data_IF_378170661801
#
_entry.id   IF_378170661801
#
_cell.length_a   1.000
_cell.length_b   1.000
_cell.length_c   1.000
_cell.angle_alpha   90.00
_cell.angle_beta   90.00
_cell.angle_gamma   90.00
#
_symmetry.space_group_name_H-M   'P 1'
#
loop_
_entity.id
_entity.type
_entity.pdbx_description
1 polymer ?
#
# COMPACT_ATOMS: atom_id res chain seq x y z
N UNK A 1 8.91 22.39 -6.22
CA UNK A 1 8.42 21.73 -5.01
C UNK A 1 7.10 20.50 -5.40
N UNK A 2 7.33 19.51 -5.03
CA UNK A 2 6.53 18.16 -5.60
C UNK A 2 5.69 18.52 -4.39
N UNK A 3 4.41 18.18 -4.12
CA UNK A 3 3.18 17.72 -3.65
C UNK A 3 3.66 16.90 -2.33
N UNK A 4 4.49 16.40 -2.18
CA UNK A 4 4.67 15.87 -1.27
C UNK A 4 5.63 16.76 -0.21
N UNK A 5 6.82 17.54 -0.97
CA UNK A 5 7.36 18.45 -0.31
C UNK A 5 6.50 19.24 0.30
N UNK A 6 5.54 19.37 -0.42
CA UNK A 6 4.81 21.00 0.14
C UNK A 6 3.86 20.24 1.21
N UNK A 7 3.47 19.10 1.61
CA UNK A 7 2.62 18.45 2.51
C UNK A 7 3.57 18.42 3.90
N UNK A 8 4.94 18.24 3.59
CA UNK A 8 6.01 18.12 4.79
C UNK A 8 6.63 19.18 5.23
N UNK A 9 6.55 20.14 4.30
CA UNK A 9 6.63 21.70 4.63
C UNK A 9 5.49 22.42 5.49
N UNK A 10 4.38 22.12 5.24
CA UNK A 10 3.12 22.45 6.08
C UNK A 10 3.32 21.57 7.32
N UNK A 11 3.85 20.34 7.28
CA UNK A 11 3.89 19.54 8.47
C UNK A 11 4.52 19.89 9.32
N UNK A 12 5.96 20.87 8.65
CA UNK A 12 6.91 21.73 10.04
C UNK A 12 6.75 22.69 10.33
N UNK A 13 5.53 23.34 9.94
CA UNK A 13 5.00 24.80 10.72
C UNK A 13 3.58 23.77 11.63
N UNK A 14 2.73 23.35 11.05
CA UNK A 14 1.61 22.69 11.94
C UNK A 14 1.63 21.90 12.38
N UNK A 15 2.83 20.81 12.26
CA UNK A 15 3.11 19.59 13.02
C UNK A 15 4.38 19.11 12.82
N UNK A 16 5.30 19.33 13.47
CA UNK A 16 6.58 18.78 13.58
C UNK A 16 7.02 17.73 13.96
N UNK A 17 6.45 17.23 14.88
CA UNK A 17 6.28 15.92 15.66
C UNK A 17 5.72 14.98 15.05
N UNK A 18 5.07 15.54 13.91
CA UNK A 18 4.27 14.13 13.02
C UNK A 18 5.25 13.57 11.78
N UNK A 19 5.84 14.82 11.41
CA UNK A 19 6.91 15.06 10.27
C UNK A 19 8.23 13.74 10.47
N UNK A 20 8.92 14.36 11.87
CA UNK A 20 9.98 14.08 12.61
C UNK A 20 9.32 12.21 12.49
N UNK A 21 8.25 12.32 13.09
CA UNK A 21 8.08 10.54 12.80
C UNK A 21 8.06 9.78 11.73
N UNK A 22 7.52 10.49 10.72
CA UNK A 22 7.66 10.06 9.05
C UNK A 22 9.32 9.98 8.71
N UNK A 23 9.62 10.84 9.01
CA UNK A 23 11.51 10.91 8.69
C UNK A 23 12.16 9.58 9.57
N UNK A 24 11.77 9.52 11.05
CA UNK A 24 12.40 8.64 11.50
C UNK A 24 12.06 6.90 11.31
N UNK A 25 11.25 7.21 10.78
CA UNK A 25 10.40 5.75 10.21
C UNK A 25 11.07 5.09 8.91
N UNK A 26 10.86 6.14 7.73
CA UNK A 26 11.62 6.42 6.78
C UNK A 26 13.10 5.76 6.82
N UNK A 27 13.81 6.54 7.86
CA UNK A 27 15.18 6.05 7.99
C UNK A 27 15.54 4.66 8.87
N UNK A 28 14.45 4.13 9.77
CA UNK A 28 14.27 3.33 10.31
C UNK A 28 13.93 1.92 9.36
N UNK A 29 13.25 2.13 7.97
CA UNK A 29 12.90 0.74 6.86
C UNK A 29 14.35 0.73 6.43
N UNK A 30 15.10 1.72 5.98
CA UNK A 30 16.14 1.70 5.34
C UNK A 30 16.91 0.94 5.96
N UNK A 31 17.41 1.04 7.28
CA UNK A 31 18.74 0.41 7.91
C UNK A 31 18.47 -1.06 8.38
N UNK A 32 16.96 -1.36 8.77
CA UNK A 32 16.82 -2.39 9.40
C UNK A 32 15.96 -3.27 8.37
N UNK A 33 15.55 -3.28 7.23
CA UNK A 33 14.86 -4.02 6.44
C UNK A 33 15.72 -4.65 4.98
N UNK A 34 15.97 -5.58 4.76
CA UNK A 34 16.39 -6.34 3.29
C UNK A 34 15.04 -6.53 2.66
N UNK A 35 14.08 -6.29 2.61
CA UNK A 35 13.07 -6.59 1.53
C UNK A 35 12.41 -5.51 1.19
N UNK A 36 11.97 -4.44 1.62
CA UNK A 36 11.37 -3.36 1.26
C UNK A 36 11.91 -1.90 2.29
N UNK A 37 11.86 -0.92 1.88
CA UNK A 37 11.92 0.22 2.04
C UNK A 37 10.96 1.21 1.92
N UNK A 38 10.68 2.11 2.71
CA UNK A 38 9.77 3.06 2.61
C UNK A 38 10.39 4.96 2.62
N UNK A 39 10.23 5.43 1.42
CA UNK A 39 10.51 6.93 2.12
C UNK A 39 9.59 7.86 2.04
N UNK A 40 9.96 8.87 3.11
CA UNK A 40 8.90 9.97 3.32
C UNK A 40 7.78 10.04 2.35
N UNK A 41 8.01 10.09 1.10
CA UNK A 41 6.65 10.03 0.00
C UNK A 41 5.79 8.74 0.66
N UNK A 42 6.86 7.69 0.57
CA UNK A 42 5.53 6.15 0.63
C UNK A 42 4.88 6.42 2.06
N UNK A 43 5.91 6.84 2.95
CA UNK A 43 5.11 6.90 4.18
C UNK A 43 3.85 7.86 4.62
N UNK A 44 4.04 8.61 3.93
CA UNK A 44 2.84 9.77 3.61
C UNK A 44 1.83 9.75 2.85
N UNK A 45 1.94 8.61 1.71
CA UNK A 45 0.88 8.02 1.14
C UNK A 45 0.26 6.62 1.99
N UNK A 46 1.02 6.28 2.42
CA UNK A 46 0.34 5.22 3.24
C UNK A 46 -0.81 5.87 4.65
N UNK A 47 -0.12 7.15 4.82
CA UNK A 47 -0.26 7.44 6.19
C UNK A 47 -1.94 8.67 5.28
N UNK A 48 -2.12 9.08 4.34
CA UNK A 48 -2.95 9.61 3.48
C UNK A 48 -3.91 8.63 3.30
N UNK A 49 -3.60 7.45 2.59
CA UNK A 49 -4.26 6.25 2.37
C UNK A 49 -5.12 5.30 3.21
N UNK A 50 -4.46 5.49 4.69
CA UNK A 50 -5.47 5.35 5.84
C UNK A 50 -6.15 6.29 5.98
N UNK A 51 -5.41 7.58 6.24
CA UNK A 51 -6.78 8.48 6.96
C UNK A 51 -7.15 8.93 6.25
N UNK A 52 -7.71 9.29 5.03
CA UNK A 52 -8.31 9.80 3.99
C UNK A 52 -9.00 9.03 2.59
N UNK A 53 -8.38 7.91 2.58
CA UNK A 53 -9.04 7.00 1.67
C UNK A 53 -8.31 7.60 0.16
N UNK A 54 -7.56 8.34 0.02
CA UNK A 54 -6.81 8.99 -0.97
C UNK A 54 -5.12 8.74 -1.55
N UNK A 55 -5.33 8.29 -2.49
CA UNK A 55 -3.50 8.10 -2.85
C UNK A 55 -3.13 8.79 -3.55
N UNK A 56 -3.47 9.97 -3.98
CA UNK A 56 -2.99 11.20 -4.47
C UNK A 56 -2.93 12.23 -3.67
N UNK A 57 -1.65 12.60 -3.23
CA UNK A 57 -1.07 13.88 -2.73
C UNK A 57 -1.69 15.35 -2.60
N UNK A 58 -2.18 15.37 -3.93
CA UNK A 58 -2.60 16.48 -4.45
C UNK A 58 -4.39 16.82 -4.16
N UNK A 59 -4.97 15.50 -3.76
CA UNK A 59 -6.33 15.45 -3.52
C UNK A 59 -6.00 15.95 -1.86
N UNK A 60 -5.19 15.72 -0.97
CA UNK A 60 -5.13 16.32 0.58
C UNK A 60 -4.60 17.35 0.52
N UNK A 61 -3.49 18.04 -0.54
CA UNK A 61 -3.27 19.29 -0.53
C UNK A 61 -4.89 19.97 -0.74
N UNK A 62 -5.35 19.92 -1.63
CA UNK A 62 -6.64 20.58 -1.21
C UNK A 62 -7.66 20.85 -0.08
N UNK A 63 -7.89 19.12 0.61
CA UNK A 63 -8.12 18.88 1.42
C UNK A 63 -7.89 19.90 2.92
N UNK A 64 -6.69 20.52 2.79
CA UNK A 64 -5.66 20.75 4.26
C UNK A 64 -5.40 22.45 3.92
N UNK A 65 -5.66 22.66 2.25
CA UNK A 65 -5.89 24.13 1.76
C UNK A 65 -6.83 24.63 2.60
N UNK A 66 -6.35 25.76 3.81
CA UNK A 66 -7.21 26.83 4.70
C UNK A 66 -7.64 26.10 6.07
N UNK A 67 -7.38 24.58 6.22
CA UNK A 67 -7.86 23.85 7.14
C UNK A 67 -6.76 23.10 7.57
N UNK A 68 -5.97 23.83 8.59
CA UNK A 68 -4.39 23.56 9.10
C UNK A 68 -5.12 22.61 10.44
N UNK A 69 -6.42 22.82 10.91
CA UNK A 69 -7.14 21.75 12.00
C UNK A 69 -7.08 20.06 11.70
N UNK A 70 -7.10 19.87 10.12
CA UNK A 70 -7.48 18.57 10.10
C UNK A 70 -6.19 17.78 10.14
N UNK A 71 -5.04 18.17 10.27
CA UNK A 71 -3.51 17.58 10.86
C UNK A 71 -3.72 16.76 12.06
N UNK A 72 -5.04 17.24 13.11
CA UNK A 72 -5.36 16.20 14.01
C UNK A 72 -5.74 15.10 13.44
N UNK A 73 -6.55 15.07 12.59
CA UNK A 73 -6.92 13.75 12.57
C UNK A 73 -6.35 12.71 11.90
N UNK A 74 -4.68 12.89 11.57
CA UNK A 74 -3.81 12.29 11.26
C UNK A 74 -2.78 11.95 12.42
N UNK A 75 -3.11 12.21 13.70
CA UNK A 75 -2.81 12.27 15.17
C UNK A 75 -2.75 10.37 15.41
N UNK A 76 -3.73 10.07 15.31
CA UNK A 76 -3.93 8.60 15.62
C UNK A 76 -3.29 7.53 14.38
N UNK A 77 -3.56 7.72 13.33
CA UNK A 77 -2.97 7.16 12.15
C UNK A 77 -1.73 7.13 12.21
N UNK A 78 -0.80 7.86 12.63
CA UNK A 78 0.84 7.86 11.98
C UNK A 78 1.48 6.96 13.52
N UNK A 79 0.62 6.78 14.31
CA UNK A 79 0.92 6.16 15.23
C UNK A 79 1.01 4.30 15.02
N UNK A 80 0.33 4.24 14.13
CA UNK A 80 -0.08 2.87 13.40
C UNK A 80 0.85 2.61 12.11
N UNK A 81 0.60 3.74 11.04
CA UNK A 81 1.82 3.38 9.85
C UNK A 81 3.02 3.84 10.00
N UNK A 82 3.90 3.95 11.31
CA UNK A 82 4.88 4.27 11.60
C UNK A 82 5.37 3.81 12.66
N UNK A 83 4.13 2.19 13.38
CA UNK A 83 4.35 1.22 14.22
C UNK A 83 5.24 0.29 13.09
N UNK A 84 6.34 -0.18 13.78
CA UNK A 84 7.54 -1.12 13.75
C UNK A 84 6.85 -2.43 13.43
N UNK A 85 6.28 -2.52 14.32
CA UNK A 85 6.09 -3.82 14.87
C UNK A 85 4.81 -4.30 13.21
N UNK A 86 3.84 -3.34 13.34
CA UNK A 86 2.84 -3.26 11.89
C UNK A 86 3.67 -3.53 10.80
N UNK A 87 4.89 -3.35 10.33
CA UNK A 87 5.29 -2.72 9.09
C UNK A 87 6.33 -4.14 9.11
N UNK A 88 6.94 -5.22 10.41
CA UNK A 88 7.34 -6.32 10.39
C UNK A 88 6.23 -7.29 10.30
N UNK A 89 5.51 -7.58 10.36
CA UNK A 89 4.17 -8.14 10.32
C UNK A 89 3.71 -8.11 9.05
N UNK A 90 3.71 -6.82 8.63
CA UNK A 90 3.46 -6.52 7.15
C UNK A 90 4.38 -7.53 6.21
N UNK A 91 5.89 -7.23 6.51
CA UNK A 91 6.66 -7.27 5.70
C UNK A 91 6.86 -9.33 6.06
N UNK A 92 6.30 -9.98 7.05
CA UNK A 92 6.52 -11.37 6.85
C UNK A 92 5.27 -11.93 5.92
N UNK A 93 3.58 -11.23 6.03
CA UNK A 93 2.88 -11.52 5.07
C UNK A 93 3.42 -11.70 3.03
N UNK A 94 4.18 -10.24 3.05
CA UNK A 94 5.32 -10.51 1.49
C UNK A 94 6.28 -11.15 1.17
N UNK A 95 6.94 -11.79 2.53
CA UNK A 95 7.67 -13.03 2.76
C UNK A 95 7.17 -14.09 2.46
N UNK A 96 5.74 -14.23 2.70
CA UNK A 96 4.90 -15.69 2.45
C UNK A 96 4.41 -15.73 1.43
N UNK A 97 4.26 -14.12 0.66
CA UNK A 97 3.85 -14.60 -0.98
C UNK A 97 5.05 -14.94 -1.45
N UNK A 98 6.35 -15.28 -0.90
CA UNK A 98 7.52 -15.64 -2.10
C UNK A 98 8.42 -14.17 -2.26
N UNK A 99 8.40 -13.22 -1.91
CA UNK A 99 9.15 -11.85 -1.94
C UNK A 99 10.10 -11.53 -0.58
N UNK A 100 11.07 -12.12 -1.16
CA UNK A 100 12.18 -12.62 0.18
C UNK A 100 13.46 -11.60 -0.02
N UNK A 101 13.34 -10.68 -1.16
CA UNK A 101 14.23 -9.62 -1.58
C UNK A 101 13.77 -8.26 -2.19
N UNK A 102 14.44 -6.91 -1.98
CA UNK A 102 14.08 -5.91 -2.77
C UNK A 102 14.12 -6.22 -4.02
N UNK A 103 14.62 -7.01 -4.41
CA UNK A 103 15.10 -7.32 -5.91
C UNK A 103 13.93 -7.76 -6.52
N UNK A 104 13.06 -8.77 -5.71
CA UNK A 104 11.75 -9.20 -6.40
C UNK A 104 10.22 -8.09 -6.25
N UNK A 105 10.20 -7.01 -5.50
CA UNK A 105 9.49 -6.30 -5.62
C UNK A 105 9.81 -4.89 -6.02
N UNK A 106 8.95 -5.04 -7.23
CA UNK A 106 9.34 -4.06 -8.51
C UNK A 106 8.35 -3.02 -8.60
N UNK A 107 7.05 -3.43 -8.01
CA UNK A 107 5.47 -2.41 -8.33
C UNK A 107 5.59 -1.94 -6.89
N UNK A 108 6.32 -0.70 -6.46
CA UNK A 108 5.93 -0.09 -5.27
C UNK A 108 4.53 0.47 -4.65
N UNK A 109 3.96 0.95 -5.85
CA UNK A 109 2.46 1.14 -5.90
C UNK A 109 1.63 0.23 -4.86
N UNK A 110 1.85 -0.96 -5.39
CA UNK A 110 1.09 -2.24 -5.20
C UNK A 110 1.58 -3.04 -3.56
N UNK A 111 2.54 -2.73 -3.28
CA UNK A 111 3.29 -2.83 -2.02
C UNK A 111 2.74 -1.63 -1.34
N UNK A 112 2.29 -0.16 -1.00
CA UNK A 112 1.67 0.51 -0.06
C UNK A 112 0.15 0.12 0.03
N UNK A 113 -0.25 -0.69 -1.55
CA UNK A 113 -1.65 -1.00 -1.94
C UNK A 113 -1.84 -1.59 -0.51
N UNK A 114 -0.76 -3.15 -0.20
CA UNK A 114 -1.18 -3.90 0.43
C UNK A 114 -0.71 -3.44 1.83
N UNK A 115 0.07 -2.82 2.13
CA UNK A 115 -0.02 -2.02 3.61
C UNK A 115 -0.69 -1.02 4.28
N UNK A 116 -1.48 -0.05 2.88
CA UNK A 116 -2.67 0.00 3.46
C UNK A 116 -3.98 -0.37 3.83
N UNK A 117 -4.37 -1.67 2.98
CA UNK A 117 -5.11 -2.83 3.28
C UNK A 117 -4.70 -3.45 4.50
N UNK A 118 -3.61 -3.40 4.60
CA UNK A 118 -3.26 -4.15 6.03
C UNK A 118 -3.70 -3.60 7.22
N UNK A 119 -3.43 -2.22 7.27
CA UNK A 119 -3.22 -1.44 8.52
C UNK A 119 -4.92 -1.23 8.73
N UNK A 120 -5.91 -1.16 7.62
CA UNK A 120 -7.17 -0.66 7.61
C UNK A 120 -8.12 -2.08 7.89
N UNK A 121 -7.48 -3.02 7.42
CA UNK A 121 -8.17 -4.41 7.96
C UNK A 121 -7.91 -5.10 9.45
N UNK A 122 -6.62 -4.21 9.92
CA UNK A 122 -5.99 -4.72 11.57
C UNK A 122 -6.93 -3.36 11.84
N UNK A 123 -6.97 -2.78 12.20
CA UNK A 123 -7.44 -1.05 12.93
C UNK A 123 -9.02 -0.59 12.60
N UNK A 124 -9.21 -0.77 11.45
CA UNK A 124 -10.56 -0.93 11.37
C UNK A 124 -11.64 -1.66 11.57
N UNK A 125 -11.37 -2.71 10.87
CA UNK A 125 -12.06 -3.87 10.89
C UNK A 125 -11.71 -5.41 11.70
N UNK A 126 -10.18 -4.66 12.88
CA UNK A 126 -9.45 -5.54 14.06
C UNK A 126 -9.69 -6.87 13.57
N UNK A 127 -9.43 -7.07 12.10
CA UNK A 127 -8.93 -8.38 11.61
C UNK A 127 -7.79 -8.73 12.66
N UNK A 128 -7.62 -10.13 12.87
CA UNK A 128 -6.38 -11.12 13.21
C UNK A 128 -5.10 -11.19 12.32
N UNK A 129 -3.88 -11.17 12.28
CA UNK A 129 -2.54 -11.74 11.97
C UNK A 129 -3.08 -12.40 10.68
N UNK A 130 -3.51 -13.57 11.76
CA UNK A 130 -3.69 -14.96 10.61
C UNK A 130 -4.97 -14.48 9.43
N UNK A 131 -5.83 -13.85 9.65
CA UNK A 131 -6.73 -13.14 8.52
C UNK A 131 -6.36 -12.76 7.45
N UNK A 132 -5.50 -11.45 8.25
CA UNK A 132 -4.75 -10.39 7.34
C UNK A 132 -3.89 -11.10 5.75
N UNK A 133 -2.88 -11.94 6.77
CA UNK A 133 -1.80 -12.62 5.96
C UNK A 133 -2.68 -13.69 5.32
N UNK A 134 -3.86 -14.18 5.50
CA UNK A 134 -4.48 -14.88 4.44
C UNK A 134 -4.48 -14.16 2.80
N UNK A 135 -5.48 -13.08 3.32
CA UNK A 135 -5.67 -12.58 2.09
C UNK A 135 -4.61 -11.66 1.44
N UNK A 136 -4.36 -10.78 1.89
CA UNK A 136 -3.44 -9.58 1.69
C UNK A 136 -2.43 -10.25 0.77
N UNK A 137 -1.66 -11.74 1.51
CA UNK A 137 -0.93 -12.88 0.70
C UNK A 137 -1.32 -12.90 -0.80
N UNK A 138 -2.48 -14.23 -0.33
CA UNK A 138 -3.42 -13.66 -2.31
C UNK A 138 -3.28 -12.67 -2.89
N UNK A 139 -3.84 -11.77 -1.96
CA UNK A 139 -4.21 -10.09 -3.38
C UNK A 139 -2.78 -9.57 -3.55
N UNK A 140 -1.58 -9.78 -2.94
CA UNK A 140 -1.03 -9.44 -3.67
C UNK A 140 0.13 -10.04 -4.56
N UNK A 141 0.11 -11.46 -4.42
CA UNK A 141 0.21 -12.63 -5.62
C UNK A 141 -0.47 -11.73 -6.92
N UNK A 142 -2.07 -11.82 -6.82
CA UNK A 142 -3.27 -11.60 -7.38
C UNK A 142 -2.37 -10.34 -8.57
N UNK A 143 -2.57 -8.98 -7.67
CA UNK A 143 -2.41 -8.15 -7.78
C UNK A 143 -0.41 -7.69 -8.99
N UNK A 144 0.60 -8.44 -8.14
CA UNK A 144 1.47 -8.78 -8.78
C UNK A 144 1.04 -9.12 -10.38
N UNK A 145 1.28 -10.43 -10.44
CA UNK A 145 1.10 -11.09 -11.39
C UNK A 145 0.39 -10.14 -12.77
N UNK A 146 -1.05 -10.07 -12.52
CA UNK A 146 -1.35 -9.29 -12.96
C UNK A 146 -1.50 -7.99 -13.62
N UNK A 147 -0.65 -7.56 -12.74
CA UNK A 147 0.19 -5.98 -13.31
C UNK A 147 -0.99 -5.11 -13.04
N UNK A 148 -1.96 -4.85 -12.11
CA UNK A 148 -2.78 -4.08 -11.80
C UNK A 148 -2.12 -2.71 -11.78
N UNK A 149 -1.69 -2.63 -10.58
CA UNK A 149 -0.44 -1.28 -10.42
C UNK A 149 0.69 -1.07 -10.98
N UNK A 150 1.32 -2.07 -12.23
CA UNK A 150 2.39 -1.50 -12.57
C UNK A 150 2.42 -0.36 -14.24
N UNK A 151 1.10 0.12 -14.52
CA UNK A 151 0.91 1.06 -15.58
C UNK A 151 1.00 2.43 -14.85
N UNK A 152 1.07 2.83 -15.76
CA UNK A 152 1.31 4.54 -15.94
C UNK A 152 0.27 5.36 -14.63
N UNK A 153 -1.33 4.84 -14.93
CA UNK A 153 -2.42 5.29 -13.78
C UNK A 153 -2.08 4.57 -12.79
N UNK A 154 -1.29 3.53 -12.48
CA UNK A 154 -1.16 3.04 -11.08
C UNK A 154 -1.66 3.78 -9.82
N UNK A 155 -1.38 4.95 -9.16
CA UNK A 155 -1.90 6.07 -8.58
C UNK A 155 -3.65 6.26 -8.51
N UNK A 156 -3.83 5.83 -9.88
CA UNK A 156 -5.15 6.26 -10.04
C UNK A 156 -5.68 4.94 -9.62
N UNK A 157 -5.72 4.20 -9.67
CA UNK A 157 -5.79 2.84 -9.61
C UNK A 157 -6.22 2.54 -8.20
N UNK A 158 -4.87 3.16 -7.21
CA UNK A 158 -5.31 3.09 -6.35
C UNK A 158 -6.35 3.65 -5.65
N UNK A 159 -6.43 5.02 -6.32
CA UNK A 159 -7.80 5.82 -5.85
C UNK A 159 -8.85 5.17 -5.76
N UNK A 160 -9.14 5.17 -6.82
CA UNK A 160 -9.99 3.88 -7.10
C UNK A 160 -10.63 3.13 -5.79
N UNK A 161 -9.66 2.20 -5.58
CA UNK A 161 -9.84 1.15 -4.65
C UNK A 161 -9.99 1.94 -3.26
N UNK A 162 -9.37 2.53 -2.86
CA UNK A 162 -9.87 3.30 -2.01
C UNK A 162 -10.62 4.31 -1.89
N UNK A 163 -11.40 4.56 -2.87
CA UNK A 163 -12.65 5.19 -2.70
C UNK A 163 -13.70 4.44 -2.64
N UNK A 164 -13.69 3.14 -3.11
CA UNK A 164 -14.42 1.73 -2.89
C UNK A 164 -14.61 1.57 -1.41
N UNK A 165 -13.35 1.68 -0.12
CA UNK A 165 -13.05 1.40 0.38
C UNK A 165 -14.76 2.26 1.76
N UNK A 166 -14.74 3.80 1.15
CA UNK A 166 -15.38 4.28 1.96
C UNK A 166 -17.18 4.22 2.33
N UNK A 167 -17.32 2.94 1.35
CA UNK A 167 -18.29 2.33 1.49
C UNK A 167 -18.41 1.14 1.72
N UNK A 168 -17.30 0.54 2.48
CA UNK A 168 -17.80 -0.28 3.22
C UNK A 168 -17.49 -0.29 4.66
N UNK A 169 -18.31 -0.94 5.41
CA UNK A 169 -18.95 -0.75 6.85
C UNK A 169 -18.68 -1.59 7.51
N UNK A 170 -17.75 -3.00 7.11
CA UNK A 170 -17.58 -4.24 8.33
C UNK A 170 -16.88 -4.98 7.33
N UNK A 171 -16.26 -5.81 8.43
CA UNK A 171 -14.93 -7.33 8.25
C UNK A 171 -15.68 -8.01 6.57
N UNK A 172 -17.03 -8.35 6.86
CA UNK A 172 -17.41 -9.51 5.80
C UNK A 172 -17.22 -8.71 4.29
N UNK A 173 -17.74 -7.59 4.33
CA UNK A 173 -17.41 -6.84 2.99
C UNK A 173 -16.36 -6.16 2.55
N UNK A 174 -15.51 -5.63 3.51
CA UNK A 174 -13.91 -5.87 3.26
C UNK A 174 -13.52 -7.25 2.31
N UNK A 175 -13.34 -8.25 3.68
CA UNK A 175 -12.73 -9.00 3.16
C UNK A 175 -13.40 -9.61 1.59
N UNK A 176 -14.71 -9.47 1.24
CA UNK A 176 -15.73 -9.55 -0.06
C UNK A 176 -14.73 -8.90 -1.06
N UNK A 177 -14.56 -7.72 -0.64
CA UNK A 177 -13.90 -6.39 -1.79
C UNK A 177 -12.25 -6.93 -2.41
N UNK A 178 -11.45 -7.66 -1.13
CA UNK A 178 -10.52 -8.05 -1.84
C UNK A 178 -10.28 -9.64 -2.41
N UNK A 179 -11.81 -10.37 -2.20
CA UNK A 179 -12.07 -11.52 -3.05
C UNK A 179 -12.47 -11.22 -4.22
N UNK A 180 -13.34 -10.67 -4.89
CA UNK A 180 -13.86 -9.73 -5.93
C UNK A 180 -12.72 -9.28 -6.59
N UNK A 181 -11.52 -8.43 -6.28
CA UNK A 181 -10.99 -8.27 -6.86
C UNK A 181 -9.89 -9.17 -7.54
N UNK A 182 -9.47 -10.07 -6.33
CA UNK A 182 -8.79 -11.27 -6.95
C UNK A 182 -9.07 -11.49 -7.83
N UNK A 183 -10.19 -12.23 -7.51
CA UNK A 183 -11.55 -13.28 -9.19
C UNK A 183 -11.34 -12.24 -10.08
N UNK A 184 -11.57 -11.08 -10.06
CA UNK A 184 -11.32 -10.31 -11.51
C UNK A 184 -9.98 -10.42 -12.18
N UNK A 185 -9.14 -10.30 -11.23
CA UNK A 185 -7.88 -10.25 -11.94
C UNK A 185 -7.44 -11.51 -12.49
N UNK A 186 -7.59 -12.49 -11.55
CA UNK A 186 -6.75 -13.77 -11.92
C UNK A 186 -8.22 -14.46 -12.49
N UNK A 187 -8.49 -14.08 -13.80
CA UNK A 187 -9.60 -14.61 -14.50
C UNK A 187 -8.94 -16.50 -15.10
N UNK A 188 -9.61 -16.94 -15.53
CA UNK A 188 -8.96 -18.56 -16.59
C UNK A 188 -8.20 -17.97 -18.02
N UNK A 189 -8.40 -16.77 -18.23
CA UNK A 189 -7.98 -16.06 -19.56
C UNK A 189 -6.57 -15.86 -19.42
N UNK A 190 -6.56 -15.27 -18.15
CA UNK A 190 -5.22 -14.62 -17.28
C UNK A 190 -4.33 -15.99 -17.31
N UNK A 191 -4.58 -17.22 -16.71
CA UNK A 191 -3.91 -18.14 -16.55
C UNK A 191 -3.43 -19.26 -17.89
N UNK A 192 -4.40 -19.17 -18.94
CA UNK A 192 -4.87 -20.23 -19.58
C UNK A 192 -3.80 -19.30 -21.18
N UNK A 193 -4.33 -18.60 -20.96
CA UNK A 193 -3.67 -17.45 -22.66
C UNK A 193 -2.82 -16.36 -21.89
N UNK A 194 -2.54 -15.63 -21.13
CA UNK A 194 -1.78 -14.79 -20.97
C UNK A 194 -0.44 -14.98 -20.57
N UNK A 195 -0.59 -15.61 -19.29
CA UNK A 195 0.79 -15.94 -18.51
C UNK A 195 1.57 -17.00 -19.59
N UNK A 196 0.75 -18.01 -20.20
CA UNK A 196 1.74 -18.90 -21.17
C UNK A 196 2.74 -17.99 -21.99
N UNK A 197 2.14 -17.38 -23.05
CA UNK A 197 2.51 -16.25 -23.80
C UNK A 197 2.98 -15.05 -23.24
N UNK A 198 3.38 -14.81 -22.32
CA UNK A 198 3.99 -13.84 -21.49
C UNK A 198 5.50 -14.18 -20.85
N UNK A 199 5.06 -15.45 -20.67
CA UNK A 199 6.57 -16.54 -19.94
C UNK A 199 7.27 -16.58 -21.28
N UNK A 200 6.93 -16.58 -22.16
CA UNK A 200 8.01 -17.20 -23.53
C UNK A 200 8.66 -16.15 -23.75
N UNK A 201 8.01 -14.70 -24.12
CA UNK A 201 8.79 -13.20 -24.34
C UNK A 201 9.17 -12.52 -23.10
N UNK A 202 9.19 -13.48 -21.64
CA UNK A 202 9.58 -12.52 -20.94
C UNK A 202 11.17 -12.38 -20.26
N UNK A 203 12.04 -11.38 -20.18
CA UNK A 203 12.91 -11.50 -19.40
C UNK A 203 13.28 -11.50 -17.87
N UNK A 204 14.37 -12.17 -17.96
CA UNK A 204 14.39 -12.64 -16.33
C UNK A 204 13.74 -11.18 -14.49
N UNK A 205 13.33 -9.84 -15.28
CA UNK A 205 12.87 -9.23 -14.89
C UNK A 205 11.76 -8.64 -14.61
N UNK A 206 11.35 -9.65 -15.89
CA UNK A 206 9.58 -9.86 -15.57
C UNK A 206 8.76 -10.21 -14.08
N UNK A 207 7.57 -9.55 -13.86
CA UNK A 207 6.87 -9.71 -12.67
C UNK A 207 6.40 -11.44 -13.00
N UNK A 208 6.62 -11.91 -14.06
CA UNK A 208 5.77 -13.09 -14.51
C UNK A 208 7.32 -13.95 -14.11
N UNK A 209 8.27 -14.04 -14.41
CA UNK A 209 9.64 -14.55 -14.33
C UNK A 209 10.22 -14.94 -12.37
N UNK A 210 9.87 -13.64 -11.91
CA UNK A 210 10.14 -13.45 -10.62
C UNK A 210 8.63 -14.13 -9.75
N UNK A 211 7.43 -14.45 -10.13
CA UNK A 211 7.02 -15.14 -9.49
C UNK A 211 6.79 -16.82 -9.74
N UNK A 212 7.91 -17.43 -10.63
CA UNK A 212 7.66 -18.87 -11.01
C UNK A 212 9.08 -18.87 -10.86
#
# INVERSE_FOLDING_TARGET
LNNSDFILTLMSVYWEEGRKKIEDFSNWTKEKNDIADLNADDVMRVLVGVGFKRAKLEDIYNLLRGQTHQFSTLHPMIEQVTNHQNWRNFLTIIKDAGFISKDLISQKILLLACYIFYLIGLEEYKMSFQELNSIIRLYYVAMFISQKYAKSASESTLSKDLQTLEKIENKDQFLKFLQDEISLFVSPELWNMRLPRDMITSSTRSPLFIAF
#
